data_IF_153057990901
#
_entry.id   IF_153057990901
#
_cell.length_a   1.000
_cell.length_b   1.000
_cell.length_c   1.000
_cell.angle_alpha   90.00
_cell.angle_beta   90.00
_cell.angle_gamma   90.00
#
_symmetry.space_group_name_H-M   'P 1'
#
loop_
_entity.id
_entity.type
_entity.pdbx_description
1 polymer ?
#
# COMPACT_ATOMS: atom_id res chain seq x y z
N UNK A 1 12.46 -7.84 -0.58
CA UNK A 1 11.26 -6.67 -0.50
C UNK A 1 11.24 -7.23 -2.05
N UNK A 2 9.18 -7.25 -1.69
CA UNK A 2 8.86 -7.58 -2.84
C UNK A 2 7.54 -7.47 -3.29
N UNK A 3 7.18 -6.65 -4.27
CA UNK A 3 5.35 -6.52 -4.08
C UNK A 3 4.38 -7.38 -4.03
N UNK A 4 3.12 -7.86 -4.05
CA UNK A 4 2.52 -8.89 -3.71
C UNK A 4 1.13 -8.73 -3.90
N UNK A 5 0.44 -9.43 -4.46
CA UNK A 5 -1.18 -9.18 -4.95
C UNK A 5 -1.80 -9.56 -3.42
N UNK A 6 -2.98 -8.40 -3.28
CA UNK A 6 -4.06 -8.80 -2.27
C UNK A 6 -5.09 -9.35 -2.61
N UNK A 7 -6.50 -9.22 -1.87
CA UNK A 7 -7.54 -9.64 -2.41
C UNK A 7 -7.97 -8.25 -3.16
N UNK A 8 -7.38 -7.34 -2.91
CA UNK A 8 -7.93 -5.98 -3.67
C UNK A 8 -7.50 -5.21 -5.07
N UNK A 9 -6.35 -6.37 -5.06
CA UNK A 9 -5.39 -5.59 -6.37
C UNK A 9 -6.73 -6.01 -7.38
N UNK A 10 -6.49 -5.16 -8.23
CA UNK A 10 -6.96 -4.87 -9.66
C UNK A 10 -6.68 -4.27 -10.77
N UNK A 11 -5.38 -4.47 -10.42
CA UNK A 11 -4.58 -3.43 -11.77
C UNK A 11 -3.03 -4.04 -11.50
N UNK A 12 -2.12 -4.25 -12.48
CA UNK A 12 -1.09 -4.39 -12.40
C UNK A 12 -0.61 -3.57 -13.50
N UNK A 13 0.93 -2.86 -12.60
CA UNK A 13 1.53 -1.86 -13.49
C UNK A 13 2.57 -2.83 -14.10
N UNK A 14 3.03 -2.55 -15.57
CA UNK A 14 4.01 -2.95 -16.10
C UNK A 14 5.19 -2.34 -16.53
N UNK A 15 7.00 -1.75 -16.60
CA UNK A 15 7.22 -0.87 -17.16
C UNK A 15 8.65 -2.12 -17.45
N UNK A 16 8.93 -2.00 -18.92
CA UNK A 16 9.91 -2.40 -19.38
C UNK A 16 11.11 -2.59 -18.37
N UNK A 17 11.76 -3.74 -18.44
CA UNK A 17 12.85 -4.12 -17.20
C UNK A 17 12.37 -3.86 -15.88
N UNK A 18 11.83 -3.66 -15.60
CA UNK A 18 11.06 -3.83 -14.10
C UNK A 18 10.58 -4.99 -13.83
N UNK A 19 10.37 -5.26 -12.07
CA UNK A 19 9.49 -5.98 -11.78
C UNK A 19 7.57 -5.31 -11.84
N UNK A 20 7.15 -6.42 -12.27
CA UNK A 20 5.55 -5.89 -11.88
C UNK A 20 5.09 -5.78 -10.56
N UNK A 21 4.04 -4.79 -11.19
CA UNK A 21 3.56 -3.87 -9.28
C UNK A 21 1.86 -4.66 -9.76
N UNK A 22 1.45 -5.16 -8.72
CA UNK A 22 0.14 -5.21 -8.76
C UNK A 22 0.19 -4.34 -7.86
N UNK A 23 -1.55 -3.82 -8.12
CA UNK A 23 -1.37 -2.75 -7.15
C UNK A 23 -3.49 -3.03 -7.14
N UNK A 24 -3.51 -2.14 -6.13
CA UNK A 24 -5.27 -1.77 -5.96
C UNK A 24 -5.65 -0.12 -6.37
N UNK A 25 -5.80 -0.10 -7.66
CA UNK A 25 -6.04 1.33 -7.88
C UNK A 25 -7.45 1.49 -7.39
N UNK A 26 -7.94 2.75 -6.59
CA UNK A 26 -9.22 3.24 -5.56
C UNK A 26 -9.05 4.80 -5.57
N UNK A 27 -10.79 5.38 -5.46
CA UNK A 27 -10.80 6.48 -5.50
C UNK A 27 -11.66 7.14 -4.15
N UNK A 28 -11.73 7.92 -3.90
CA UNK A 28 -12.07 8.05 -2.69
C UNK A 28 -13.75 9.16 -2.76
N UNK A 29 -14.26 8.32 -2.11
CA UNK A 29 -15.32 9.20 -2.93
C UNK A 29 -15.68 10.42 -1.90
N UNK A 30 -15.17 10.60 -0.86
CA UNK A 30 -15.53 11.72 -0.12
C UNK A 30 -14.66 13.42 -0.88
N UNK A 31 -14.33 13.41 -1.54
CA UNK A 31 -13.08 13.91 -1.84
C UNK A 31 -13.34 13.79 -3.46
N UNK A 32 -13.41 12.87 -4.02
CA UNK A 32 -12.87 12.35 -5.12
C UNK A 32 -11.37 12.29 -6.03
N UNK A 33 -10.84 11.78 -4.93
CA UNK A 33 -9.51 11.80 -5.08
C UNK A 33 -9.13 10.25 -5.24
N UNK A 34 -8.08 10.02 -6.28
CA UNK A 34 -7.85 8.54 -6.45
C UNK A 34 -6.16 8.39 -6.00
N UNK A 35 -6.05 7.08 -6.02
CA UNK A 35 -4.85 6.48 -5.72
C UNK A 35 -4.32 5.69 -5.72
N UNK A 36 -3.48 4.77 -5.21
CA UNK A 36 -2.79 3.68 -6.05
C UNK A 36 -2.57 2.83 -4.49
N UNK A 37 -2.49 1.59 -4.19
CA UNK A 37 -1.99 1.34 -3.72
C UNK A 37 -1.07 -0.50 -3.41
N UNK A 38 -0.01 -0.18 -3.18
CA UNK A 38 0.91 -1.52 -3.01
C UNK A 38 1.37 -2.19 -2.25
N UNK A 39 1.62 -3.38 -2.19
CA UNK A 39 1.87 -4.04 -1.00
C UNK A 39 2.97 -4.86 -0.89
N UNK A 40 3.80 -4.62 0.02
CA UNK A 40 5.41 -5.45 -0.21
C UNK A 40 5.18 -6.42 1.06
N UNK A 41 5.78 -7.49 0.68
CA UNK A 41 6.48 -8.26 1.51
C UNK A 41 7.87 -8.33 1.91
N UNK A 42 8.17 -8.38 2.57
CA UNK A 42 9.27 -8.25 3.74
C UNK A 42 10.38 -10.01 3.98
N UNK A 43 11.16 -9.93 3.39
CA UNK A 43 12.07 -11.45 3.81
C UNK A 43 12.54 -11.35 5.03
N UNK A 44 12.68 -12.48 6.05
CA UNK A 44 13.12 -12.45 7.15
C UNK A 44 14.23 -11.57 7.71
N UNK A 45 15.39 -11.53 6.72
CA UNK A 45 16.50 -10.63 7.10
C UNK A 45 16.19 -9.13 6.91
N UNK A 46 15.09 -9.01 6.33
CA UNK A 46 14.47 -7.25 6.03
C UNK A 46 13.57 -6.69 7.19
N UNK A 47 12.56 -8.04 8.19
CA UNK A 47 12.25 -7.92 9.15
C UNK A 47 13.17 -7.25 10.03
N UNK A 48 14.09 -8.18 10.06
CA UNK A 48 14.80 -8.27 11.46
C UNK A 48 15.71 -6.35 11.78
N UNK A 49 15.87 -6.45 10.54
CA UNK A 49 16.35 -5.10 9.83
C UNK A 49 16.01 -3.94 10.56
N UNK A 50 14.43 -3.88 9.86
CA UNK A 50 13.78 -2.83 10.05
C UNK A 50 13.28 -3.23 11.72
N UNK A 51 13.02 -3.66 12.60
CA UNK A 51 13.00 -4.00 13.87
C UNK A 51 14.57 -3.28 14.92
N UNK A 52 15.69 -3.26 13.89
CA UNK A 52 16.65 -3.18 14.80
C UNK A 52 16.88 -1.24 14.45
N UNK A 53 16.18 -0.88 13.41
CA UNK A 53 16.70 0.27 12.48
C UNK A 53 15.45 1.13 12.73
N UNK A 54 14.08 0.43 13.08
CA UNK A 54 12.96 1.33 12.72
C UNK A 54 12.58 2.13 11.73
N UNK A 55 13.36 1.65 10.62
CA UNK A 55 13.57 2.79 8.84
C UNK A 55 12.94 1.55 8.05
N UNK A 56 12.69 2.34 6.91
CA UNK A 56 12.24 2.06 6.09
C UNK A 56 12.63 2.89 4.59
N UNK A 57 13.22 2.69 3.69
CA UNK A 57 13.49 3.50 2.71
C UNK A 57 12.64 3.84 1.59
N UNK A 58 12.30 5.01 0.90
CA UNK A 58 11.47 4.94 -0.52
C UNK A 58 12.35 5.43 -1.81
N UNK A 59 12.22 5.02 -2.85
CA UNK A 59 13.19 5.84 -3.97
C UNK A 59 11.71 5.84 -4.74
N UNK A 60 12.00 7.21 -5.47
CA UNK A 60 11.23 7.30 -6.66
C UNK A 60 11.71 8.20 -7.32
N UNK A 61 12.19 7.34 -8.49
CA UNK A 61 13.07 8.01 -9.62
C UNK A 61 12.46 9.02 -10.25
N UNK A 62 12.90 9.92 -10.82
CA UNK A 62 12.74 11.20 -11.35
C UNK A 62 12.54 12.58 -10.04
N UNK A 63 12.64 13.11 -10.97
CA UNK A 63 12.24 15.12 -9.90
C UNK A 63 11.01 15.55 -9.71
N UNK A 64 10.19 14.46 -9.49
CA UNK A 64 8.57 14.83 -9.32
C UNK A 64 8.25 14.07 -8.23
N UNK A 65 7.69 14.30 -7.12
CA UNK A 65 7.55 13.24 -5.75
C UNK A 65 6.00 13.44 -5.83
N UNK A 66 4.99 12.69 -6.18
CA UNK A 66 3.63 12.41 -5.56
C UNK A 66 3.67 12.14 -4.19
N UNK A 67 2.31 12.69 -3.71
CA UNK A 67 1.98 12.75 -2.58
C UNK A 67 1.99 10.78 -2.16
N UNK A 68 3.17 10.94 -0.54
CA UNK A 68 2.84 9.00 -0.52
C UNK A 68 2.51 8.99 0.51
N UNK A 69 2.04 8.05 1.25
CA UNK A 69 2.12 7.55 2.19
C UNK A 69 2.21 6.30 2.74
N UNK A 70 3.29 5.67 3.76
CA UNK A 70 3.53 4.33 3.80
C UNK A 70 2.94 4.43 5.38
N UNK A 71 2.44 2.63 5.26
CA UNK A 71 1.35 2.23 6.64
C UNK A 71 1.72 0.99 6.75
N UNK A 72 1.32 0.57 8.03
CA UNK A 72 1.47 -1.16 7.81
C UNK A 72 0.42 -1.45 8.08
N UNK A 73 -0.80 -0.89 7.29
CA UNK A 73 -2.22 -1.63 7.69
C UNK A 73 -2.64 -0.94 6.25
N UNK A 74 -3.35 -1.86 5.70
CA UNK A 74 -4.19 -1.49 4.50
C UNK A 74 -4.65 0.07 4.47
N UNK A 75 -5.04 0.89 3.27
CA UNK A 75 -5.60 2.06 3.43
C UNK A 75 -6.96 1.67 2.70
N UNK A 76 -7.13 0.55 2.24
CA UNK A 76 -8.57 -0.07 1.50
C UNK A 76 -8.95 -0.83 2.19
N UNK A 77 -10.32 -0.94 2.52
CA UNK A 77 -11.06 -2.07 3.31
C UNK A 77 -12.43 -2.13 2.87
N UNK A 78 -12.87 -3.36 3.19
CA UNK A 78 -14.30 -3.33 2.51
C UNK A 78 -15.09 -3.32 4.05
N UNK A 79 -16.51 -2.29 3.19
CA UNK A 79 -17.41 -2.32 4.27
C UNK A 79 -18.24 -3.46 4.23
N UNK A 80 -18.00 -4.55 5.26
CA UNK A 80 -18.79 -5.36 5.07
C UNK A 80 -20.12 -5.27 5.91
N UNK A 81 -21.39 -5.96 5.44
CA UNK A 81 -22.81 -5.50 6.31
C UNK A 81 -22.71 -6.22 7.27
N UNK A 82 -23.09 -5.27 8.25
CA UNK A 82 -23.12 -5.36 9.66
C UNK A 82 -21.86 -4.77 10.29
N UNK A 83 -20.69 -4.55 9.48
CA UNK A 83 -20.06 -3.87 10.35
C UNK A 83 -20.34 -2.57 11.27
N UNK A 84 -19.68 -2.29 11.72
CA UNK A 84 -19.42 -1.16 12.26
C UNK A 84 -18.71 -0.66 12.32
N UNK A 85 -18.36 0.36 12.33
CA UNK A 85 -17.13 0.92 12.32
C UNK A 85 -16.93 1.42 13.44
N UNK A 86 -17.48 1.44 14.54
CA UNK A 86 -17.07 1.79 15.66
C UNK A 86 -16.01 1.57 15.85
N UNK A 87 -16.22 1.37 16.04
CA UNK A 87 -15.49 1.57 16.08
C UNK A 87 -14.21 1.97 16.45
N UNK A 88 -14.40 1.74 15.81
CA UNK A 88 -13.51 2.03 15.67
C UNK A 88 -13.23 2.50 16.00
N UNK A 89 -13.57 2.71 15.58
CA UNK A 89 -13.02 3.99 16.48
C UNK A 89 -12.74 4.61 16.92
N UNK A 90 -12.96 4.35 16.85
CA UNK A 90 -12.62 4.61 17.34
C UNK A 90 -12.07 4.89 17.91
N UNK A 91 -11.80 4.38 17.80
CA UNK A 91 -11.61 5.39 18.15
C UNK A 91 -11.10 5.90 18.71
#
# INVERSE_FOLDING_TARGET
>A
MKPVRTETTNSVYTLEGCQDLPVTRYTNDANLETGVESCWELTPDEIKQVQETGKIYLYIQGNVVPPVLLTTESCIYFKEEGENDENSDTE
#
